data_IF_300994669952
#
_entry.id   IF_300994669952
#
_cell.length_a   1.000
_cell.length_b   1.000
_cell.length_c   1.000
_cell.angle_alpha   90.00
_cell.angle_beta   90.00
_cell.angle_gamma   90.00
#
_symmetry.space_group_name_H-M   'P 1'
#
loop_
_entity.id
_entity.type
_entity.pdbx_description
1 polymer ?
#
# COMPACT_ATOMS: atom_id res chain seq x y z
N UNK A 1 18.48 -2.95 13.19
CA UNK A 1 17.02 -2.87 12.95
C UNK A 1 16.00 -3.72 13.66
N UNK A 2 15.32 -3.21 14.01
CA UNK A 2 14.37 -4.40 14.99
C UNK A 2 13.12 -4.34 14.57
N UNK A 3 12.60 -5.23 13.81
CA UNK A 3 11.08 -4.75 12.67
C UNK A 3 10.39 -5.36 13.58
N UNK A 4 8.66 -5.25 13.65
CA UNK A 4 7.90 -5.80 14.72
C UNK A 4 6.34 -6.22 13.64
N UNK A 5 5.64 -7.11 13.87
CA UNK A 5 4.59 -7.30 13.13
C UNK A 5 3.75 -6.47 12.66
N UNK A 6 3.51 -6.37 11.73
CA UNK A 6 2.88 -5.12 11.28
C UNK A 6 1.94 -5.51 9.97
N UNK A 7 0.30 -5.95 10.71
CA UNK A 7 -0.76 -6.24 9.54
C UNK A 7 -1.67 -5.54 9.56
N UNK A 8 -2.83 -5.80 8.71
CA UNK A 8 -3.87 -5.14 8.79
C UNK A 8 -4.33 -5.26 7.38
N UNK A 9 -5.92 -4.31 7.17
CA UNK A 9 -6.77 -4.31 6.00
C UNK A 9 -6.76 -3.07 5.48
N UNK A 10 -6.92 -3.27 3.86
CA UNK A 10 -7.32 -1.64 3.48
C UNK A 10 -8.49 -1.86 2.52
N UNK A 11 -9.57 -0.99 2.93
CA UNK A 11 -11.36 -1.30 2.57
C UNK A 11 -11.11 0.23 1.75
N UNK A 12 -12.37 0.44 0.66
CA UNK A 12 -12.86 1.59 0.42
C UNK A 12 -13.86 1.52 0.02
N UNK A 13 -14.80 2.31 0.81
CA UNK A 13 -16.19 2.49 1.47
C UNK A 13 -16.88 1.08 1.81
N UNK A 14 -16.02 0.98 2.92
CA UNK A 14 -16.86 -0.23 3.60
C UNK A 14 -16.11 -1.62 2.81
N UNK A 15 -16.00 -1.54 1.14
CA UNK A 15 -15.20 -2.74 0.74
C UNK A 15 -13.55 -3.09 0.89
N UNK A 16 -13.25 -4.60 0.85
CA UNK A 16 -12.12 -4.75 1.01
C UNK A 16 -11.56 -4.33 -0.23
N UNK A 17 -9.66 -4.03 -0.52
CA UNK A 17 -9.71 -3.39 -1.73
C UNK A 17 -8.44 -4.54 -1.76
N UNK A 18 -8.77 -5.28 -3.05
CA UNK A 18 -7.32 -6.14 -3.48
C UNK A 18 -6.39 -5.00 -4.45
N UNK A 19 -5.29 -5.56 -4.62
CA UNK A 19 -4.65 -4.92 -5.75
C UNK A 19 -3.75 -4.05 -4.82
N UNK A 20 -4.06 -3.71 -3.88
CA UNK A 20 -3.47 -1.74 -3.50
C UNK A 20 -2.18 -2.21 -3.47
N UNK A 21 -1.31 -1.52 -3.71
CA UNK A 21 0.48 -0.86 -2.86
C UNK A 21 0.28 -0.11 -1.99
N UNK A 22 0.74 -0.51 -0.84
CA UNK A 22 0.66 0.62 0.47
C UNK A 22 2.17 0.92 0.23
N UNK A 23 2.46 1.78 0.66
CA UNK A 23 3.68 2.79 0.98
C UNK A 23 3.71 3.48 1.78
N UNK A 24 4.69 3.33 3.33
CA UNK A 24 4.68 4.20 4.20
C UNK A 24 6.09 4.78 4.55
N UNK A 25 5.56 5.85 4.26
CA UNK A 25 7.32 7.04 4.71
C UNK A 25 6.96 7.12 6.10
N UNK A 26 8.22 7.25 6.60
CA UNK A 26 8.77 7.64 8.23
C UNK A 26 8.06 9.24 8.14
N UNK A 27 7.28 9.50 9.50
CA UNK A 27 7.47 11.04 9.97
C UNK A 27 8.17 11.16 10.69
N UNK A 28 9.06 10.77 11.16
CA UNK A 28 10.53 11.54 11.78
C UNK A 28 10.55 10.37 12.64
N UNK A 29 11.81 10.45 13.27
CA UNK A 29 12.84 9.52 13.97
C UNK A 29 13.28 8.46 13.66
N UNK A 30 13.92 7.28 13.88
CA UNK A 30 14.33 6.24 13.76
C UNK A 30 13.78 5.19 12.65
N UNK A 31 12.66 5.46 12.50
CA UNK A 31 11.50 4.75 11.49
C UNK A 31 11.96 5.02 9.94
N UNK A 32 11.86 3.81 9.82
CA UNK A 32 12.27 3.10 8.10
C UNK A 32 10.88 3.29 7.17
N UNK A 33 11.48 3.16 6.09
CA UNK A 33 10.13 3.20 4.82
C UNK A 33 9.77 1.75 4.77
N UNK A 34 8.64 1.15 4.64
CA UNK A 34 8.49 0.00 4.63
C UNK A 34 6.83 0.35 3.63
N UNK A 35 6.84 -1.12 2.98
CA UNK A 35 5.72 -1.44 2.03
C UNK A 35 4.52 -2.55 2.11
N UNK A 36 3.66 -2.51 1.49
CA UNK A 36 2.81 -4.17 1.52
C UNK A 36 1.98 -3.90 0.10
N UNK A 37 1.47 -5.23 0.00
CA UNK A 37 0.60 -5.02 -1.59
C UNK A 37 -0.78 -6.01 -0.63
N UNK A 38 -1.95 -5.57 -0.80
CA UNK A 38 -3.32 -5.88 -0.27
C UNK A 38 -3.49 -7.04 -1.01
N UNK A 39 -4.01 -8.45 -0.39
CA UNK A 39 -4.60 -9.67 -1.31
C UNK A 39 -6.22 -9.57 -1.76
N UNK A 40 -6.27 -10.90 -2.20
CA UNK A 40 -7.91 -10.74 -2.66
C UNK A 40 -8.53 -10.62 -1.11
N UNK A 41 -8.17 -10.07 -0.13
CA UNK A 41 -9.44 -10.10 0.75
C UNK A 41 -9.21 -8.40 1.12
N UNK A 42 -8.05 -7.65 0.86
CA UNK A 42 -7.71 -6.55 1.18
C UNK A 42 -6.61 -6.51 2.37
N UNK A 43 -6.09 -7.66 2.56
CA UNK A 43 -5.29 -8.24 3.71
C UNK A 43 -3.53 -7.83 3.91
N UNK A 44 -2.63 -6.83 4.04
CA UNK A 44 -2.01 -6.77 4.00
C UNK A 44 -0.68 -6.81 5.23
N UNK A 45 0.68 -7.30 4.76
CA UNK A 45 1.52 -7.28 5.98
C UNK A 45 3.01 -5.90 5.17
N UNK A 46 3.04 -5.47 5.86
CA UNK A 46 4.41 -4.44 6.05
C UNK A 46 5.74 -5.16 6.01
N UNK A 47 6.69 -4.79 4.62
CA UNK A 47 7.62 -5.36 4.93
C UNK A 47 8.87 -4.19 4.51
N UNK A 48 9.85 -4.02 5.30
CA UNK A 48 10.91 -3.38 5.84
C UNK A 48 12.02 -3.92 5.10
N UNK A 49 12.63 -3.73 4.11
CA UNK A 49 13.54 -3.86 3.33
C UNK A 49 13.68 -5.62 3.22
N UNK A 50 12.97 -5.82 2.42
CA UNK A 50 12.74 -7.45 2.28
C UNK A 50 12.43 -8.02 3.58
N UNK A 51 12.55 -7.51 5.14
CA UNK A 51 11.92 -8.42 6.27
C UNK A 51 10.16 -8.09 6.26
N UNK A 52 10.04 -9.18 6.56
CA UNK A 52 8.01 -8.81 7.26
C UNK A 52 8.26 -8.09 8.71
N UNK A 53 7.59 -7.33 8.40
CA UNK A 53 7.06 -6.19 9.62
C UNK A 53 7.50 -4.70 9.34
N UNK A 54 7.10 -4.27 10.83
CA UNK A 54 7.46 -2.47 10.40
C UNK A 54 8.81 -1.98 11.35
N UNK A 55 9.66 -1.06 11.20
CA UNK A 55 9.97 -0.33 12.38
C UNK A 55 8.74 0.39 13.79
N UNK A 56 9.16 0.18 14.81
CA UNK A 56 8.18 0.90 15.67
C UNK A 56 8.40 2.51 15.58
N UNK A 57 7.49 3.72 15.11
CA UNK A 57 7.10 4.22 14.52
C UNK A 57 5.99 5.00 14.23
N UNK A 58 5.83 6.57 14.00
CA UNK A 58 4.99 6.96 13.06
C UNK A 58 4.95 7.25 11.71
N UNK A 59 4.15 6.78 10.49
CA UNK A 59 4.41 7.16 9.49
C UNK A 59 3.34 7.71 8.27
N UNK A 60 3.43 8.27 7.46
CA UNK A 60 2.71 9.36 6.41
C UNK A 60 2.48 7.84 5.64
N UNK A 61 1.37 7.36 5.35
CA UNK A 61 0.71 6.43 3.91
C UNK A 61 0.23 7.07 3.35
N UNK A 62 0.71 6.20 1.91
CA UNK A 62 -0.05 6.56 0.53
C UNK A 62 -0.10 4.84 -0.19
N UNK A 63 -1.34 5.11 -0.84
CA UNK A 63 -2.28 4.11 -1.23
C UNK A 63 -1.89 4.08 -2.73
N UNK A 64 -0.99 3.25 -3.41
CA UNK A 64 -1.71 3.06 -5.16
C UNK A 64 -2.32 2.17 -5.56
N UNK A 65 -3.11 2.37 -6.09
CA UNK A 65 -4.43 1.52 -6.52
C UNK A 65 -4.71 2.05 -7.81
N UNK A 66 -4.14 1.36 -8.87
CA UNK A 66 -4.63 0.96 -10.16
C UNK A 66 -5.87 -0.21 -10.78
N UNK A 67 -6.19 0.26 -11.72
CA UNK A 67 -7.71 -0.84 -12.19
C UNK A 67 -6.80 -0.86 -13.83
N UNK A 68 -7.13 -1.66 -14.53
CA UNK A 68 -7.12 -1.77 -15.85
C UNK A 68 -8.38 -1.06 -16.66
N UNK A 69 -8.87 -1.08 -17.60
CA UNK A 69 -10.35 0.01 -18.45
C UNK A 69 -11.19 -1.18 -17.95
N UNK A 70 -10.96 -2.60 -18.01
CA UNK A 70 -12.25 -3.62 -17.76
C UNK A 70 -12.32 -3.29 -15.92
N UNK A 71 -12.10 -2.59 -15.20
CA UNK A 71 -11.76 -2.58 -14.05
C UNK A 71 -11.40 -2.80 -13.04
N UNK A 72 -10.72 -4.40 -13.58
CA UNK A 72 -9.94 -5.31 -12.40
C UNK A 72 -8.81 -4.56 -12.08
N UNK A 73 -8.86 -4.94 -10.75
CA UNK A 73 -7.13 -4.28 -10.28
C UNK A 73 -5.89 -4.60 -10.94
N UNK A 74 -5.05 -3.96 -11.14
CA UNK A 74 -3.80 -3.66 -11.95
C UNK A 74 -2.65 -4.75 -10.89
N UNK A 75 -3.08 -6.18 -11.17
CA UNK A 75 -1.91 -7.14 -10.77
C UNK A 75 -0.92 -7.55 -11.78
N UNK A 76 0.64 -7.14 -11.23
CA UNK A 76 1.72 -7.60 -12.39
C UNK A 76 1.64 -8.86 -12.08
N UNK A 77 1.72 -9.81 -12.74
CA UNK A 77 2.29 -11.04 -12.99
C UNK A 77 3.32 -11.32 -13.26
N UNK A 78 4.07 -12.48 -12.35
CA UNK A 78 5.47 -12.74 -12.73
C UNK A 78 5.97 -12.55 -14.10
N UNK A 79 5.45 -12.72 -15.00
CA UNK A 79 5.52 -13.14 -16.50
C UNK A 79 5.91 -11.30 -16.90
N UNK A 80 4.39 -10.88 -16.54
CA UNK A 80 4.82 -8.94 -16.84
C UNK A 80 6.53 -8.64 -16.58
N UNK A 81 6.18 -9.05 -14.66
CA UNK A 81 7.64 -8.33 -14.08
C UNK A 81 8.90 -9.35 -14.99
N UNK A 82 8.88 -10.24 -15.56
CA UNK A 82 10.10 -10.80 -16.20
C UNK A 82 10.21 -10.02 -17.18
N UNK A 83 9.25 -10.00 -18.16
CA UNK A 83 9.19 -8.99 -19.28
C UNK A 83 9.63 -7.19 -18.97
N UNK A 84 10.02 -7.03 -17.56
CA UNK A 84 10.18 -5.67 -17.57
C UNK A 84 9.01 -4.64 -17.26
N UNK A 85 7.77 -5.36 -17.01
CA UNK A 85 6.49 -4.27 -17.05
C UNK A 85 6.35 -4.28 -15.81
N UNK A 86 6.01 -3.12 -14.99
CA UNK A 86 5.91 -2.44 -14.10
C UNK A 86 4.54 -1.24 -13.89
N UNK A 87 4.32 -1.00 -12.80
CA UNK A 87 3.29 -0.23 -12.77
C UNK A 87 3.53 1.24 -13.25
N UNK A 88 4.89 1.85 -13.55
CA UNK A 88 5.00 2.90 -14.63
C UNK A 88 4.94 2.24 -15.79
N UNK A 89 5.26 1.25 -16.47
CA UNK A 89 5.17 1.05 -17.77
C UNK A 89 3.80 1.18 -18.06
N UNK A 90 3.16 0.30 -16.91
CA UNK A 90 1.53 0.04 -17.22
C UNK A 90 0.87 1.72 -17.54
N UNK A 91 1.23 2.69 -16.75
CA UNK A 91 0.36 4.35 -16.70
C UNK A 91 0.98 4.53 -18.10
N UNK A 92 2.16 4.77 -18.51
CA UNK A 92 2.51 5.36 -19.43
C UNK A 92 1.94 4.47 -21.22
N UNK A 93 1.80 3.40 -20.56
CA UNK A 93 1.15 2.94 -22.22
C UNK A 93 -0.55 2.95 -21.95
N UNK A 94 -0.71 4.64 -21.00
CA UNK A 94 -2.32 4.69 -20.56
C UNK A 94 -3.14 3.20 -20.71
N UNK A 95 -2.98 1.76 -19.96
CA UNK A 95 -3.29 0.94 -19.92
C UNK A 95 -4.36 0.84 -18.83
N UNK A 96 -3.99 1.81 -17.46
CA UNK A 96 -4.83 1.73 -16.05
C UNK A 96 -4.89 2.91 -16.06
N UNK A 97 -6.08 3.16 -15.20
CA UNK A 97 -6.66 4.66 -14.76
C UNK A 97 -6.74 4.27 -12.75
N UNK A 98 -6.19 5.89 -12.16
CA UNK A 98 -6.24 5.14 -10.63
C UNK A 98 -7.53 4.70 -10.18
N UNK A 99 -7.70 3.91 -9.03
CA UNK A 99 -8.62 3.40 -8.87
C UNK A 99 -9.46 3.60 -7.63
N UNK A 100 -8.36 4.53 -6.92
CA UNK A 100 -9.18 5.68 -5.51
C UNK A 100 -8.64 6.84 -6.07
N UNK A 101 -9.50 7.95 -5.05
CA UNK A 101 -8.78 9.37 -5.44
C UNK A 101 -7.15 9.48 -5.14
N UNK A 102 -6.97 10.77 -5.99
CA UNK A 102 -5.38 10.72 -6.28
C UNK A 102 -4.89 11.42 -4.66
N UNK A 103 -5.33 11.99 -3.91
CA UNK A 103 -5.02 12.22 -2.32
C UNK A 103 -4.46 11.06 -1.59
N UNK A 104 -5.07 9.61 -1.76
CA UNK A 104 -4.34 8.74 -1.40
C UNK A 104 -3.27 8.26 -1.65
N UNK A 105 -2.76 8.52 -3.27
CA UNK A 105 -2.01 8.17 -3.88
C UNK A 105 -0.47 9.03 -3.89
N UNK A 106 -0.54 10.14 -3.14
CA UNK A 106 0.48 10.75 -3.26
C UNK A 106 0.72 11.48 -1.19
N UNK A 107 1.82 11.05 -0.75
CA UNK A 107 2.07 11.44 0.89
C UNK A 107 2.16 12.48 1.35
N UNK A 108 2.10 13.86 0.74
CA UNK A 108 1.71 15.11 0.82
C UNK A 108 0.29 15.39 0.84
N UNK A 109 -0.40 14.91 0.21
CA UNK A 109 -2.30 14.93 0.40
C UNK A 109 -2.90 14.23 1.37
N UNK A 110 -2.01 12.71 1.20
CA UNK A 110 -2.69 11.85 2.18
C UNK A 110 -2.93 12.34 3.81
N UNK A 111 -3.97 11.82 4.06
CA UNK A 111 -3.97 12.03 5.42
C UNK A 111 -3.89 10.79 6.12
N UNK A 112 -3.55 9.95 5.52
CA UNK A 112 -3.39 8.38 5.92
C UNK A 112 -1.95 9.08 7.12
N UNK A 113 -2.72 8.32 8.07
CA UNK A 113 -0.98 7.97 9.06
C UNK A 113 -1.62 6.63 10.02
N UNK A 114 -0.12 6.30 9.99
CA UNK A 114 0.09 4.63 10.68
C UNK A 114 0.80 4.93 11.75
N UNK A 115 0.49 3.96 12.68
CA UNK A 115 1.50 4.17 14.12
C UNK A 115 1.53 2.71 14.46
N UNK A 116 3.04 2.31 14.23
CA UNK A 116 3.14 0.99 14.77
C UNK A 116 4.14 0.94 15.92
N UNK A 117 3.50 0.54 17.30
CA UNK A 117 3.86 -0.01 18.50
C UNK A 117 4.97 -0.43 18.35
N UNK A 118 5.85 -0.45 19.74
CA UNK A 118 6.81 -1.17 19.94
C UNK A 118 6.74 -3.11 19.60
N UNK A 119 5.27 -3.57 20.71
CA UNK A 119 5.02 -4.66 20.80
C UNK A 119 4.08 -5.28 18.81
N UNK A 120 4.28 -4.17 17.87
CA UNK A 120 3.55 -4.87 16.55
C UNK A 120 2.53 -4.17 16.92
N UNK A 121 1.27 -4.90 15.87
CA UNK A 121 -0.03 -4.84 15.40
C UNK A 121 -0.30 -5.77 14.53
N UNK A 122 -1.25 -6.45 13.81
CA UNK A 122 -2.01 -7.35 13.29
C UNK A 122 -3.13 -6.60 12.68
N UNK A 123 -3.98 -5.59 13.67
CA UNK A 123 -5.56 -5.16 13.19
C UNK A 123 -5.35 -4.04 12.34
N UNK A 124 -4.26 -3.33 12.00
CA UNK A 124 -4.74 -2.25 11.09
C UNK A 124 -5.84 -2.20 10.05
N UNK A 125 -6.41 -0.96 10.17
CA UNK A 125 -7.30 -1.23 9.00
C UNK A 125 -7.34 0.50 8.93
N UNK A 126 -6.97 0.20 6.95
CA UNK A 126 -6.97 1.91 6.17
C UNK A 126 -8.02 2.09 5.63
N UNK A 127 -9.25 2.73 6.30
CA UNK A 127 -10.33 3.38 5.29
C UNK A 127 -10.13 4.21 4.60
N UNK A 128 -10.37 4.24 3.34
CA UNK A 128 -10.23 5.18 2.12
C UNK A 128 -11.52 5.02 2.01
N UNK A 129 -12.13 6.80 1.47
CA UNK A 129 -13.27 6.86 0.83
C UNK A 129 -13.16 7.05 -0.68
N UNK A 130 -14.06 7.30 -1.05
CA UNK A 130 -14.09 7.40 -3.12
C UNK A 130 -14.37 8.75 -2.92
N UNK A 131 -15.38 9.43 -2.31
CA UNK A 131 -15.82 11.07 -2.32
C UNK A 131 -14.53 11.88 -2.33
#
# INVERSE_FOLDING_TARGET
MTVVPAKGKIVVDGKPLSGAKLFCLPNGGEAKDCGAASDENGEFQLVTAGTAGAVPGSYRVMVQYYVKPDGSPLVVSAAEADAGMDLDQFIAMGQVKPGIPRRYMTPDSSQLTLVIPAEGTESLELSLSAK
#
